data_IF_121353156248
#
_entry.id   IF_121353156248
#
_cell.length_a   1.000
_cell.length_b   1.000
_cell.length_c   1.000
_cell.angle_alpha   90.00
_cell.angle_beta   90.00
_cell.angle_gamma   90.00
#
_symmetry.space_group_name_H-M   'P 1'
#
loop_
_entity.id
_entity.type
_entity.pdbx_description
1 polymer ?
#
# COMPACT_ATOMS: atom_id res chain seq x y z
N UNK A 1 7.13 10.78 -1.12
CA UNK A 1 6.55 12.03 -1.55
C UNK A 1 7.34 13.43 -0.72
N UNK A 2 6.96 14.51 -0.99
CA UNK A 2 8.07 15.77 -0.66
C UNK A 2 8.03 15.89 1.10
N UNK A 3 7.03 15.58 1.19
CA UNK A 3 6.55 16.42 2.48
C UNK A 3 6.63 15.06 3.59
N UNK A 4 6.76 13.70 3.00
CA UNK A 4 7.29 12.70 4.05
C UNK A 4 8.90 12.91 4.38
N UNK A 5 9.55 13.13 3.15
CA UNK A 5 11.19 13.56 3.66
C UNK A 5 11.94 14.84 4.10
N UNK A 6 10.66 15.42 4.30
CA UNK A 6 10.88 16.79 4.96
C UNK A 6 10.01 16.72 6.32
N UNK A 7 9.69 15.21 7.25
CA UNK A 7 8.81 15.33 8.44
C UNK A 7 7.80 16.11 8.97
N UNK A 8 7.15 15.96 7.48
CA UNK A 8 5.95 17.11 7.47
C UNK A 8 4.51 15.80 8.04
N UNK A 9 4.46 15.22 8.47
CA UNK A 9 3.73 13.92 8.67
C UNK A 9 2.27 14.14 8.40
N UNK A 10 1.84 15.26 8.69
CA UNK A 10 0.46 15.75 8.99
C UNK A 10 -0.12 16.25 7.02
N UNK A 11 0.94 16.30 6.74
CA UNK A 11 0.56 16.98 5.39
C UNK A 11 0.78 15.45 4.45
N UNK A 12 1.84 15.16 4.68
CA UNK A 12 2.60 13.85 3.79
C UNK A 12 1.03 12.76 3.89
N UNK A 13 0.23 12.99 5.15
CA UNK A 13 -0.61 11.70 5.40
C UNK A 13 -1.83 12.11 4.63
N UNK A 14 -2.13 13.72 4.96
CA UNK A 14 -3.38 14.27 3.82
C UNK A 14 -3.07 13.89 2.29
N UNK A 15 -1.83 13.89 1.59
CA UNK A 15 -1.38 13.60 -0.07
C UNK A 15 -1.69 12.12 -0.19
N UNK A 16 -1.23 11.45 1.18
CA UNK A 16 -1.60 10.12 0.84
C UNK A 16 -2.60 9.48 0.54
N UNK A 17 -3.36 10.23 1.82
CA UNK A 17 -5.38 9.87 1.62
C UNK A 17 -5.91 10.64 0.16
N UNK A 18 -5.09 11.55 0.02
CA UNK A 18 -5.95 11.96 -1.57
C UNK A 18 -5.38 11.01 -2.91
N UNK A 19 -3.93 10.22 -2.69
CA UNK A 19 -3.77 9.18 -3.69
C UNK A 19 -5.05 7.50 -3.37
N UNK A 20 -5.28 7.52 -2.29
CA UNK A 20 -5.87 6.76 -2.06
C UNK A 20 -7.74 6.87 -2.16
N UNK A 21 -8.03 8.13 -2.44
CA UNK A 21 -9.43 8.69 -2.71
C UNK A 21 -9.12 8.79 -4.33
N UNK A 22 -7.94 8.62 -5.40
CA UNK A 22 -7.63 8.62 -6.64
C UNK A 22 -7.50 7.68 -6.96
N UNK A 23 -7.01 6.58 -6.48
CA UNK A 23 -6.39 4.72 -6.62
C UNK A 23 -6.15 4.22 -5.38
N UNK A 24 -6.83 3.81 -4.46
CA UNK A 24 -7.42 2.93 -3.77
C UNK A 24 -6.28 1.61 -3.92
N UNK A 25 -5.96 1.51 -4.80
CA UNK A 25 -5.06 -0.08 -5.17
C UNK A 25 -3.92 0.32 -5.26
N UNK A 26 -2.99 1.96 -4.66
CA UNK A 26 -1.79 2.01 -4.92
C UNK A 26 -1.48 1.43 -3.23
N UNK A 27 -0.64 0.52 -3.52
CA UNK A 27 -0.30 -0.21 -1.75
C UNK A 27 0.89 0.39 -1.39
N UNK A 28 1.35 1.43 -1.77
CA UNK A 28 3.09 1.97 -1.48
C UNK A 28 2.05 2.86 -0.49
N UNK A 29 0.78 3.71 -0.91
CA UNK A 29 0.24 4.82 -0.47
C UNK A 29 -0.58 4.13 0.97
N UNK A 30 -0.96 2.79 0.89
CA UNK A 30 -1.27 2.42 2.16
C UNK A 30 -0.67 1.93 3.30
N UNK A 31 0.81 1.78 2.68
CA UNK A 31 1.74 1.60 3.80
C UNK A 31 2.59 2.68 4.28
N UNK A 32 2.27 3.54 3.18
CA UNK A 32 3.05 5.43 3.85
C UNK A 32 2.36 5.78 5.17
N UNK A 33 0.23 5.94 4.94
CA UNK A 33 -0.51 6.10 5.65
C UNK A 33 -0.57 5.41 6.90
N UNK A 34 0.02 3.74 6.53
CA UNK A 34 0.06 3.31 7.95
C UNK A 34 1.27 3.99 8.85
N UNK A 35 2.39 3.44 8.65
CA UNK A 35 3.72 4.51 9.19
C UNK A 35 3.65 5.47 9.52
N UNK A 36 3.07 6.34 8.66
CA UNK A 36 2.95 7.96 8.99
C UNK A 36 1.58 7.94 10.02
N UNK A 37 0.78 7.31 10.59
CA UNK A 37 -0.16 6.64 11.12
C UNK A 37 0.36 7.10 12.58
N UNK A 38 1.13 6.02 12.68
CA UNK A 38 2.32 5.65 13.98
C UNK A 38 2.92 6.76 14.45
N UNK A 39 3.73 7.47 14.03
CA UNK A 39 4.39 8.75 14.02
C UNK A 39 4.01 9.73 14.42
N UNK A 40 2.41 9.91 13.63
CA UNK A 40 1.43 10.93 14.45
C UNK A 40 1.06 11.01 15.94
N UNK A 41 0.58 9.25 16.17
CA UNK A 41 0.40 8.98 17.29
C UNK A 41 1.14 8.99 18.67
N UNK A 42 2.88 9.04 18.08
CA UNK A 42 3.41 8.56 18.99
C UNK A 42 4.15 10.70 19.46
N UNK A 43 3.74 11.13 18.14
CA UNK A 43 3.95 12.66 18.22
C UNK A 43 2.91 13.76 19.31
N UNK A 44 1.47 13.07 19.05
CA UNK A 44 0.64 13.97 19.31
C UNK A 44 -0.53 13.12 20.06
N UNK A 45 0.00 12.24 20.56
CA UNK A 45 -1.30 10.79 21.10
C UNK A 45 -2.41 11.04 20.61
N UNK A 46 -3.36 10.11 20.73
CA UNK A 46 -4.80 10.22 20.49
C UNK A 46 -5.57 11.07 19.80
N UNK A 47 -4.93 12.71 20.16
CA UNK A 47 -5.59 13.42 19.21
C UNK A 47 -5.06 13.96 18.04
N UNK A 48 -4.14 12.91 17.89
CA UNK A 48 -3.61 13.28 16.17
C UNK A 48 -4.22 13.93 15.27
N UNK A 49 -5.10 12.90 15.30
CA UNK A 49 -6.49 13.26 13.97
C UNK A 49 -6.91 14.88 14.20
N UNK A 50 -7.24 15.31 15.27
CA UNK A 50 -7.39 16.51 15.26
C UNK A 50 -7.11 17.85 15.18
N UNK A 51 -5.02 17.01 15.12
CA UNK A 51 -4.25 18.20 14.47
C UNK A 51 -4.22 18.28 13.04
N UNK A 52 -4.62 17.26 12.65
CA UNK A 52 -4.40 17.13 11.05
C UNK A 52 -5.57 18.12 10.15
N UNK A 53 -4.39 18.45 8.77
CA UNK A 53 -5.05 19.72 8.03
C UNK A 53 -6.64 18.94 7.37
N UNK A 54 -7.50 19.76 7.22
CA UNK A 54 -8.74 19.19 5.88
C UNK A 54 -8.53 18.18 5.05
N UNK A 55 -9.04 17.70 4.86
CA UNK A 55 -8.63 16.24 4.19
C UNK A 55 -9.51 16.94 2.61
N UNK A 56 -8.53 17.18 1.44
CA UNK A 56 -9.76 18.10 0.32
C UNK A 56 -10.26 16.74 -0.22
N UNK A 57 -11.64 16.86 -0.35
CA UNK A 57 -12.41 15.82 -0.87
C UNK A 57 -12.02 15.91 -2.78
N UNK A 58 -11.31 14.66 -2.88
CA UNK A 58 -11.57 14.74 -4.28
C UNK A 58 -12.61 14.15 -5.32
N UNK A 59 -12.82 15.01 -6.13
CA UNK A 59 -14.12 14.86 -7.21
C UNK A 59 -14.41 13.27 -7.68
N UNK A 60 -15.82 12.39 -7.58
CA UNK A 60 -15.44 11.17 -8.34
C UNK A 60 -14.72 11.10 -9.89
N UNK A 61 -14.82 12.47 -10.39
CA UNK A 61 -14.37 12.20 -12.22
C UNK A 61 -12.51 12.43 -11.84
N UNK A 62 -12.26 12.40 -10.86
CA UNK A 62 -11.14 12.43 -10.56
C UNK A 62 -10.73 10.93 -10.16
N UNK A 63 -11.35 10.26 -9.60
CA UNK A 63 -10.82 8.56 -9.33
C UNK A 63 -11.28 7.71 -9.98
N UNK A 64 -9.74 7.28 -10.26
CA UNK A 64 -8.99 6.62 -11.41
C UNK A 64 -9.83 4.96 -10.70
N UNK A 65 -11.09 4.40 -10.71
CA UNK A 65 -11.01 3.42 -10.40
C UNK A 65 -10.56 2.81 -11.44
N UNK A 66 -9.71 1.53 -11.13
CA UNK A 66 -8.41 0.40 -11.77
C UNK A 66 -9.33 0.39 -12.74
N UNK A 67 -9.43 0.51 -14.11
CA UNK A 67 -9.27 -0.15 -15.76
C UNK A 67 -8.35 -1.10 -15.12
N UNK A 68 -8.42 -2.07 -14.82
CA UNK A 68 -7.15 -3.25 -14.80
C UNK A 68 -6.70 -3.11 -16.18
N UNK A 69 -5.87 -2.43 -16.79
CA UNK A 69 -4.67 -2.70 -17.76
C UNK A 69 -4.37 -4.43 -17.28
N UNK A 70 -4.71 -5.46 -18.41
CA UNK A 70 -4.44 -6.50 -18.16
C UNK A 70 -2.78 -6.50 -18.44
N UNK A 71 -1.95 -7.48 -16.88
CA UNK A 71 -0.86 -7.47 -16.48
C UNK A 71 -0.05 -7.55 -18.26
N UNK A 72 0.66 -6.87 -18.64
CA UNK A 72 1.61 -7.52 -19.78
C UNK A 72 2.05 -8.95 -20.10
N UNK A 73 1.97 -9.53 -20.75
CA UNK A 73 2.43 -10.74 -20.77
C UNK A 73 3.55 -11.46 -19.88
N UNK A 74 4.71 -10.62 -19.75
CA UNK A 74 6.10 -10.70 -19.22
C UNK A 74 5.62 -10.30 -17.32
N UNK A 75 5.04 -9.63 -16.85
CA UNK A 75 4.39 -9.76 -15.68
C UNK A 75 3.81 -10.70 -15.14
N UNK A 76 3.08 -12.14 -16.15
CA UNK A 76 2.47 -12.96 -16.25
C UNK A 76 3.15 -14.16 -16.29
N UNK A 77 4.28 -13.85 -17.08
CA UNK A 77 5.14 -15.44 -16.91
C UNK A 77 6.46 -14.96 -15.53
N UNK A 78 6.69 -13.90 -15.66
CA UNK A 78 7.57 -13.79 -14.70
C UNK A 78 6.70 -14.45 -12.74
N UNK A 79 5.75 -14.13 -12.55
CA UNK A 79 4.99 -14.89 -11.90
C UNK A 79 4.30 -16.73 -11.90
N UNK A 80 4.29 -16.75 -13.01
CA UNK A 80 3.96 -18.37 -13.58
C UNK A 80 5.39 -18.96 -13.06
N UNK A 81 6.73 -18.51 -13.48
CA UNK A 81 8.18 -18.85 -13.04
C UNK A 81 8.33 -18.71 -11.70
N UNK A 82 8.01 -17.95 -10.98
CA UNK A 82 7.92 -17.79 -9.08
C UNK A 82 7.23 -18.56 -8.68
N UNK A 83 5.98 -19.00 -9.17
CA UNK A 83 5.30 -20.21 -8.83
C UNK A 83 5.90 -21.50 -9.17
N UNK A 84 6.14 -21.99 -10.05
CA UNK A 84 6.58 -23.25 -10.37
C UNK A 84 8.08 -23.14 -9.69
N UNK A 85 8.85 -22.33 -9.71
CA UNK A 85 10.48 -22.26 -8.56
C UNK A 85 9.79 -22.77 -7.17
N UNK A 86 8.57 -22.21 -6.47
CA UNK A 86 7.75 -22.66 -5.08
C UNK A 86 7.75 -23.82 -5.33
N UNK A 87 6.64 -24.52 -5.96
CA UNK A 87 6.10 -25.69 -5.71
C UNK A 87 7.29 -26.71 -6.00
N UNK A 88 8.29 -26.49 -6.43
CA UNK A 88 9.27 -27.55 -6.52
C UNK A 88 10.50 -27.66 -5.22
N UNK A 89 9.87 -27.04 -3.94
CA UNK A 89 10.34 -27.65 -2.72
C UNK A 89 9.49 -28.58 -1.38
N UNK A 90 8.56 -28.51 -2.35
CA UNK A 90 7.36 -29.11 -1.30
C UNK A 90 7.30 -30.47 -1.06
N UNK A 91 8.12 -31.57 -1.90
CA UNK A 91 7.92 -33.18 -2.05
C UNK A 91 8.75 -33.80 -1.29
N UNK A 92 9.04 -33.60 0.19
CA UNK A 92 10.11 -34.85 0.78
C UNK A 92 9.10 -35.28 1.58
N UNK A 93 8.12 -35.95 1.31
CA UNK A 93 7.62 -37.05 1.87
C UNK A 93 8.35 -37.96 3.65
N UNK A 94 8.06 -37.63 4.64
CA UNK A 94 8.38 -38.81 5.66
C UNK A 94 7.83 -40.29 5.52
N UNK A 95 8.37 -41.09 5.46
CA UNK A 95 8.38 -42.82 5.33
C UNK A 95 7.76 -42.92 6.47
N UNK A 96 6.88 -43.84 6.36
CA UNK A 96 6.65 -44.33 8.13
C UNK A 96 7.41 -45.57 8.09
N UNK A 97 7.65 -45.88 9.52
CA UNK A 97 8.46 -47.35 9.95
C UNK A 97 7.79 -47.35 10.43
N UNK A 98 7.55 -48.86 10.18
CA UNK A 98 6.49 -49.97 11.21
C UNK A 98 7.22 -50.36 12.49
#
# INVERSE_FOLDING_TARGET
MAYETMERYRQAYVDYKTVLQIDISVQAAHDSVNRITRLLIEQDGEQWREKLPEIPLVPLSAQQHRREEPPSAEVLQARAETAKHHAGRGLTQPSPHS
#
